data_IF_301723251933
#
_entry.id   IF_301723251933
#
_cell.length_a   1.000
_cell.length_b   1.000
_cell.length_c   1.000
_cell.angle_alpha   90.00
_cell.angle_beta   90.00
_cell.angle_gamma   90.00
#
_symmetry.space_group_name_H-M   'P 1'
#
loop_
_entity.id
_entity.type
_entity.pdbx_description
1 polymer ?
#
# COMPACT_ATOMS: atom_id res chain seq x y z
N UNK A 1 -15.70 34.05 20.76
CA UNK A 1 -16.09 35.51 19.88
C UNK A 1 -15.62 35.22 18.54
N UNK A 2 -16.66 36.18 17.76
CA UNK A 2 -17.21 36.15 16.85
C UNK A 2 -16.02 35.85 15.22
N UNK A 3 -16.63 35.72 14.19
CA UNK A 3 -16.44 35.51 12.71
C UNK A 3 -15.26 36.17 12.42
N UNK A 4 -14.55 35.42 11.56
CA UNK A 4 -14.12 35.95 10.21
C UNK A 4 -14.69 34.93 8.92
N UNK A 5 -15.94 35.02 7.93
CA UNK A 5 -16.45 34.75 7.18
C UNK A 5 -15.18 34.79 5.92
N UNK A 6 -14.22 34.97 5.57
CA UNK A 6 -13.89 35.59 4.53
C UNK A 6 -13.94 34.28 2.94
N UNK A 7 -14.25 34.90 2.19
CA UNK A 7 -14.61 34.88 0.75
C UNK A 7 -14.55 33.26 0.04
N UNK A 8 -15.57 32.60 -0.24
CA UNK A 8 -16.30 31.81 -0.97
C UNK A 8 -15.98 32.33 -2.70
N UNK A 9 -14.90 32.98 -2.97
CA UNK A 9 -14.39 33.45 -4.36
C UNK A 9 -13.80 31.68 -5.07
N UNK A 10 -14.61 32.12 -5.73
CA UNK A 10 -14.97 30.93 -7.00
C UNK A 10 -13.33 31.38 -7.87
N UNK A 11 -12.61 30.28 -7.77
CA UNK A 11 -11.19 30.53 -8.26
C UNK A 11 -10.94 29.75 -9.47
N UNK A 12 -11.07 30.76 -10.61
CA UNK A 12 -10.51 30.54 -11.82
C UNK A 12 -9.74 29.60 -12.21
N UNK A 13 -9.27 29.26 -13.59
CA UNK A 13 -7.89 28.07 -14.05
C UNK A 13 -7.06 29.22 -14.01
N UNK A 14 -7.08 30.20 -14.70
CA UNK A 14 -6.71 31.45 -14.75
C UNK A 14 -6.21 31.84 -13.67
N UNK A 15 -6.04 31.88 -12.76
CA UNK A 15 -6.30 32.48 -11.15
C UNK A 15 -5.04 31.47 -10.44
N UNK A 16 -5.27 29.98 -10.76
CA UNK A 16 -4.46 29.02 -9.91
C UNK A 16 -3.28 28.92 -9.88
N UNK A 17 -2.19 29.59 -10.72
CA UNK A 17 -0.80 30.18 -10.54
C UNK A 17 -0.75 30.77 -9.59
N UNK A 18 -1.13 32.38 -9.88
CA UNK A 18 -0.94 33.19 -8.40
C UNK A 18 -1.74 32.48 -6.82
N UNK A 19 -2.57 31.95 -7.42
CA UNK A 19 -2.76 31.09 -5.92
C UNK A 19 -2.13 30.08 -5.20
N UNK A 20 -1.29 29.29 -6.04
CA UNK A 20 -0.03 28.64 -5.78
C UNK A 20 1.00 28.97 -5.42
N UNK A 21 1.44 30.32 -5.79
CA UNK A 21 2.13 31.58 -5.44
C UNK A 21 2.18 31.66 -4.26
N UNK A 22 0.53 32.13 -3.76
CA UNK A 22 0.46 32.92 -2.50
C UNK A 22 0.19 31.85 -1.40
N UNK A 23 0.09 30.42 -1.84
CA UNK A 23 -0.12 29.39 -0.93
C UNK A 23 1.76 29.20 -0.62
N UNK A 24 2.70 29.54 -1.73
CA UNK A 24 3.91 28.89 -1.54
C UNK A 24 4.85 29.98 -0.61
N UNK A 25 4.22 31.34 -0.26
CA UNK A 25 4.67 32.57 -0.05
C UNK A 25 4.37 32.44 1.84
N UNK A 26 3.06 31.65 1.96
CA UNK A 26 2.06 31.39 3.21
C UNK A 26 3.29 30.55 4.11
N UNK A 27 3.78 29.57 3.26
CA UNK A 27 4.45 28.10 3.87
C UNK A 27 6.01 28.60 4.69
N UNK A 28 6.40 29.80 3.20
CA UNK A 28 7.54 30.30 3.34
C UNK A 28 8.04 30.77 4.82
N UNK A 29 6.68 31.77 4.89
CA UNK A 29 6.57 32.51 6.53
C UNK A 29 6.33 31.76 7.61
N UNK A 30 5.57 30.06 7.56
CA UNK A 30 5.51 28.96 8.48
C UNK A 30 6.19 27.62 8.39
N UNK A 31 7.28 27.68 8.54
CA UNK A 31 8.10 26.69 8.04
C UNK A 31 7.26 25.84 8.44
N UNK A 32 7.55 25.89 10.14
CA UNK A 32 7.32 24.75 11.48
C UNK A 32 5.73 24.27 11.08
N UNK A 33 5.17 24.23 10.36
CA UNK A 33 3.63 23.87 10.27
C UNK A 33 3.32 22.73 9.21
N UNK A 34 5.27 23.07 8.35
CA UNK A 34 5.63 21.86 7.26
C UNK A 34 6.62 20.57 8.02
N UNK A 35 7.66 21.04 8.55
CA UNK A 35 8.66 20.99 9.29
C UNK A 35 8.19 20.10 10.77
N UNK A 36 8.06 18.59 10.81
CA UNK A 36 7.80 17.91 12.05
C UNK A 36 9.11 17.62 13.02
N UNK A 37 10.25 17.60 12.29
CA UNK A 37 11.60 17.04 12.98
C UNK A 37 12.35 17.62 11.33
N UNK A 38 14.00 17.25 11.63
CA UNK A 38 14.68 17.23 10.78
C UNK A 38 14.58 16.14 9.49
N UNK A 39 13.89 14.83 9.68
CA UNK A 39 14.15 14.21 8.58
C UNK A 39 12.06 13.79 8.55
N UNK A 40 11.19 14.58 9.22
CA UNK A 40 9.91 14.23 9.06
C UNK A 40 9.39 15.13 8.70
N UNK A 41 8.29 15.31 7.86
CA UNK A 41 6.96 16.40 7.54
C UNK A 41 6.01 16.09 7.56
N UNK A 42 5.00 17.32 7.36
CA UNK A 42 3.46 17.13 7.35
C UNK A 42 3.17 17.74 6.31
N UNK A 43 1.48 17.29 5.63
CA UNK A 43 1.17 17.89 5.05
C UNK A 43 0.03 18.93 6.06
N UNK A 44 -0.04 20.44 5.66
CA UNK A 44 -0.04 21.65 6.66
C UNK A 44 -2.12 21.59 5.66
N UNK A 45 -2.36 21.35 4.31
CA UNK A 45 -3.82 20.79 4.13
C UNK A 45 -4.54 20.02 4.33
N UNK A 46 -4.01 18.89 4.98
CA UNK A 46 -4.75 17.71 5.09
C UNK A 46 -5.08 17.17 6.59
N UNK A 47 -6.17 18.12 7.92
CA UNK A 47 -6.28 18.09 8.79
C UNK A 47 -6.89 16.83 8.83
N UNK A 48 -7.55 15.89 8.01
CA UNK A 48 -8.28 14.66 8.58
C UNK A 48 -7.77 13.65 8.79
N UNK A 49 -6.14 13.85 8.25
CA UNK A 49 -5.44 12.38 8.40
C UNK A 49 -4.40 13.13 9.50
N UNK A 50 -4.90 13.78 10.66
CA UNK A 50 -4.17 14.04 11.58
C UNK A 50 -2.71 13.88 12.62
N UNK A 51 -1.90 12.63 11.95
CA UNK A 51 -1.06 12.47 13.18
C UNK A 51 -0.18 11.71 11.87
N UNK A 52 -0.33 11.93 10.44
CA UNK A 52 0.84 11.34 9.61
C UNK A 52 1.98 12.02 9.41
N UNK A 53 3.00 11.46 9.76
CA UNK A 53 4.19 12.20 9.51
C UNK A 53 5.06 11.26 8.25
N UNK A 54 5.77 11.99 7.38
CA UNK A 54 6.21 11.68 5.64
C UNK A 54 7.49 12.00 6.04
N UNK A 55 8.62 11.07 5.79
CA UNK A 55 9.65 11.15 5.00
C UNK A 55 9.61 12.21 3.68
N UNK A 56 10.21 13.21 3.72
CA UNK A 56 10.43 14.23 2.66
C UNK A 56 10.29 13.73 1.13
N UNK A 57 10.59 11.93 0.68
CA UNK A 57 9.99 12.33 -0.61
C UNK A 57 8.64 11.99 -0.61
N UNK A 58 8.41 11.47 0.30
CA UNK A 58 6.99 10.32 0.68
C UNK A 58 5.95 11.44 0.86
N UNK A 59 5.83 13.13 1.19
CA UNK A 59 5.42 13.71 0.97
C UNK A 59 5.45 14.73 0.26
N UNK A 60 6.65 14.60 -0.52
CA UNK A 60 6.23 15.44 -1.98
C UNK A 60 5.66 14.45 -3.23
N UNK A 61 5.71 13.48 -2.85
CA UNK A 61 4.85 12.47 -3.83
C UNK A 61 3.38 12.47 -3.54
N UNK A 62 2.86 12.68 -2.14
CA UNK A 62 1.51 12.77 -1.62
C UNK A 62 1.08 14.04 -1.95
N UNK A 63 2.08 15.46 -2.08
CA UNK A 63 1.47 16.73 -2.56
C UNK A 63 1.69 16.83 -3.73
N UNK A 64 2.25 16.33 -4.59
CA UNK A 64 2.17 15.94 -6.32
C UNK A 64 0.72 15.33 -6.59
N UNK A 65 0.65 14.41 -5.90
CA UNK A 65 -0.30 13.55 -6.12
C UNK A 65 -2.23 14.54 -6.43
N UNK A 66 -2.07 14.92 -4.86
CA UNK A 66 -2.89 15.66 -4.60
C UNK A 66 -2.94 16.87 -5.79
N UNK A 67 -2.05 17.48 -6.16
CA UNK A 67 -2.04 18.25 -6.85
C UNK A 67 -2.07 18.62 -8.53
N UNK A 68 -2.19 17.15 -9.02
CA UNK A 68 -2.66 16.77 -9.92
C UNK A 68 -3.93 15.95 -10.30
N UNK A 69 -4.50 15.96 -9.43
CA UNK A 69 -6.77 15.71 -9.49
C UNK A 69 -6.69 15.97 -10.60
N UNK A 70 -7.85 15.50 -11.32
CA UNK A 70 -8.73 16.30 -12.34
C UNK A 70 -9.99 16.79 -11.54
N UNK A 71 -10.53 16.54 -10.16
CA UNK A 71 -12.30 16.83 -9.97
C UNK A 71 -12.54 18.17 -9.61
N UNK A 72 -13.27 18.66 -10.21
CA UNK A 72 -13.57 19.98 -10.14
C UNK A 72 -14.26 20.84 -9.10
N UNK A 73 -14.34 19.95 -8.18
CA UNK A 73 -14.67 20.67 -6.21
C UNK A 73 -12.99 21.34 -5.75
N UNK A 74 -12.08 21.23 -6.17
CA UNK A 74 -10.98 21.12 -5.37
C UNK A 74 -9.93 21.88 -5.92
N UNK A 75 -10.48 22.69 -6.68
CA UNK A 75 -9.24 23.89 -7.25
C UNK A 75 -8.19 24.84 -5.94
N UNK A 76 -9.41 25.25 -5.15
CA UNK A 76 -8.23 25.46 -4.27
C UNK A 76 -7.26 24.63 -3.15
N UNK A 77 -7.41 23.36 -3.09
CA UNK A 77 -7.07 22.49 -2.79
C UNK A 77 -5.60 21.77 -3.72
N UNK A 78 -5.70 22.06 -5.08
CA UNK A 78 -5.11 21.76 -5.62
C UNK A 78 -3.80 23.04 -5.70
N UNK A 79 -4.07 23.94 -5.33
CA UNK A 79 -3.36 24.93 -5.62
C UNK A 79 -2.72 25.00 -4.33
N UNK A 80 -3.44 24.88 -2.99
CA UNK A 80 -3.09 24.46 -1.89
C UNK A 80 -1.70 23.33 -1.98
N UNK A 81 -1.50 22.03 -2.18
CA UNK A 81 -0.70 21.11 -2.65
C UNK A 81 0.42 21.48 -3.64
N UNK A 82 0.04 21.97 -4.66
CA UNK A 82 1.36 22.38 -5.64
C UNK A 82 2.31 23.57 -4.95
N UNK A 83 1.49 24.33 -4.51
CA UNK A 83 2.34 25.35 -3.23
C UNK A 83 3.32 24.69 -2.68
N UNK A 84 2.76 23.53 -1.64
CA UNK A 84 3.60 22.38 -0.80
C UNK A 84 4.71 22.56 -1.68
N UNK A 85 4.56 21.21 -2.62
CA UNK A 85 5.77 20.95 -3.68
C UNK A 85 6.41 22.38 -4.22
N UNK A 86 5.81 23.02 -4.36
CA UNK A 86 6.84 24.09 -4.80
C UNK A 86 7.79 24.71 -3.92
N UNK A 87 7.09 24.78 -2.57
CA UNK A 87 8.44 24.92 -1.01
C UNK A 87 9.39 24.20 -0.84
N UNK A 88 8.94 22.65 -0.94
CA UNK A 88 9.71 21.63 -0.42
C UNK A 88 10.85 21.27 -1.89
N UNK A 89 10.44 21.64 -2.57
CA UNK A 89 11.52 21.57 -4.07
C UNK A 89 12.50 22.72 -3.97
N UNK A 90 12.04 24.04 -3.81
CA UNK A 90 13.10 25.56 -4.05
C UNK A 90 13.45 25.55 -2.41
N UNK A 91 13.18 25.87 -1.35
CA UNK A 91 13.36 25.97 -0.16
C UNK A 91 13.80 24.83 0.95
N UNK A 92 13.49 23.46 0.63
CA UNK A 92 14.07 22.24 1.39
C UNK A 92 14.75 21.21 0.52
N UNK A 93 14.42 21.61 -0.66
CA UNK A 93 15.41 20.88 -1.61
C UNK A 93 16.45 21.41 -2.43
N UNK A 94 16.67 22.35 -1.89
CA UNK A 94 17.27 23.31 -2.67
C UNK A 94 18.93 24.08 -2.32
N UNK A 95 19.00 24.23 -0.65
CA UNK A 95 20.71 24.00 -0.60
C UNK A 95 20.58 24.40 0.66
N UNK A 96 21.57 24.45 1.25
CA UNK A 96 22.39 24.45 2.95
C UNK A 96 21.87 23.56 4.05
N UNK A 97 22.16 22.53 4.21
CA UNK A 97 22.38 21.84 5.19
C UNK A 97 23.57 22.62 6.00
N UNK A 98 24.03 22.89 7.13
CA UNK A 98 24.20 23.23 8.12
C UNK A 98 25.57 22.81 8.40
N UNK A 99 26.97 22.65 7.88
CA UNK A 99 28.39 22.25 7.93
C UNK A 99 28.73 21.76 9.21
N UNK A 100 27.40 21.45 10.07
CA UNK A 100 28.21 20.94 11.17
C UNK A 100 28.28 19.08 11.03
N UNK A 101 27.41 18.57 10.00
CA UNK A 101 27.21 17.19 9.59
C UNK A 101 28.29 16.56 8.61
N UNK A 102 29.25 17.14 8.46
CA UNK A 102 30.11 16.87 7.65
C UNK A 102 31.30 15.74 8.22
N UNK A 103 31.00 15.39 9.32
CA UNK A 103 31.57 13.70 10.25
C UNK A 103 30.90 12.93 9.76
N UNK A 104 29.47 12.32 9.38
CA UNK A 104 28.79 11.42 9.37
C UNK A 104 28.60 11.03 7.72
N UNK A 105 30.00 11.10 7.49
CA UNK A 105 29.52 9.88 6.33
C UNK A 105 28.98 8.50 6.49
N UNK A 106 27.97 8.82 7.15
CA UNK A 106 27.48 7.07 6.89
C UNK A 106 27.66 6.67 5.14
N UNK A 107 28.48 6.13 5.01
CA UNK A 107 28.62 5.23 3.94
C UNK A 107 27.72 4.11 4.56
N UNK A 108 26.32 4.18 3.86
CA UNK A 108 25.48 3.27 3.86
C UNK A 108 26.37 2.02 3.31
N UNK A 109 26.42 0.73 4.15
CA UNK A 109 27.03 -0.50 3.62
C UNK A 109 26.46 -0.35 2.25
N UNK A 110 26.41 -0.99 1.18
CA UNK A 110 25.69 -0.80 0.04
C UNK A 110 24.90 -2.40 -0.24
N UNK A 111 25.13 -3.04 0.96
CA UNK A 111 23.99 -4.12 2.01
C UNK A 111 22.85 -3.47 1.87
N UNK A 112 22.17 -2.39 1.72
CA UNK A 112 20.79 -2.37 1.79
C UNK A 112 19.74 -2.65 1.27
N UNK A 113 20.06 -3.08 -0.12
CA UNK A 113 19.42 -3.56 -1.21
C UNK A 113 19.06 -4.84 -0.81
N UNK A 114 19.46 -5.47 0.58
CA UNK A 114 19.33 -6.78 0.80
C UNK A 114 18.03 -6.91 1.94
N UNK A 115 17.74 -5.66 2.33
CA UNK A 115 16.91 -5.25 3.20
C UNK A 115 15.29 -4.76 3.38
N UNK A 116 15.19 -4.76 1.85
CA UNK A 116 13.92 -4.46 1.26
C UNK A 116 13.32 -5.84 0.27
N UNK A 117 13.67 -7.20 1.21
CA UNK A 117 12.87 -8.32 1.39
C UNK A 117 11.79 -8.67 1.80
N UNK A 118 10.76 -8.66 1.67
CA UNK A 118 9.52 -9.21 2.55
C UNK A 118 9.40 -10.58 2.50
N UNK A 119 8.68 -11.32 3.55
CA UNK A 119 7.96 -12.30 3.54
C UNK A 119 6.70 -12.48 2.66
N UNK A 120 6.95 -13.13 1.38
CA UNK A 120 5.59 -13.45 0.39
C UNK A 120 4.82 -14.83 0.60
N UNK A 121 3.08 -14.92 0.35
CA UNK A 121 2.47 -13.57 1.19
C UNK A 121 2.69 -12.92 2.23
N UNK A 122 2.53 -11.81 2.65
CA UNK A 122 3.03 -10.88 3.52
C UNK A 122 2.46 -11.07 5.06
N UNK A 123 3.52 -11.21 5.51
CA UNK A 123 3.88 -11.97 7.19
C UNK A 123 3.84 -11.09 8.01
N UNK A 124 3.17 -10.73 9.01
CA UNK A 124 3.90 -10.09 10.34
C UNK A 124 4.02 -11.29 11.78
N UNK A 125 4.69 -10.98 12.13
CA UNK A 125 5.27 -11.59 13.48
C UNK A 125 5.06 -10.74 14.73
N UNK A 126 4.25 -11.87 15.55
CA UNK A 126 3.86 -11.28 16.87
C UNK A 126 4.36 -12.14 17.74
N UNK A 127 5.59 -11.63 19.03
CA UNK A 127 6.25 -12.12 19.79
C UNK A 127 5.61 -11.58 21.50
N UNK A 128 6.25 -12.21 21.94
CA UNK A 128 5.77 -12.13 23.53
C UNK A 128 4.18 -12.71 23.73
N UNK A 129 3.35 -13.40 22.91
CA UNK A 129 2.45 -14.16 23.02
C UNK A 129 1.97 -15.20 24.81
N UNK A 130 1.67 -14.97 25.29
CA UNK A 130 1.27 -15.28 26.85
C UNK A 130 0.31 -16.61 26.61
N UNK A 131 0.36 -17.94 25.74
CA UNK A 131 -0.87 -18.64 25.55
C UNK A 131 -0.28 -19.88 25.81
N UNK A 132 -0.69 -20.68 27.31
CA UNK A 132 -0.22 -21.92 27.62
C UNK A 132 -0.87 -23.17 26.26
N UNK A 133 -0.14 -23.47 25.94
CA UNK A 133 -1.02 -24.91 24.52
C UNK A 133 -1.19 -25.91 24.64
N UNK A 134 -1.81 -26.19 26.17
CA UNK A 134 -2.78 -27.32 26.64
C UNK A 134 -3.43 -27.78 25.56
N UNK A 135 -3.66 -28.95 24.78
CA UNK A 135 -4.67 -29.36 24.05
C UNK A 135 -5.42 -28.64 22.63
N UNK A 136 -5.11 -28.70 21.90
CA UNK A 136 -5.07 -27.99 20.40
C UNK A 136 -6.38 -26.83 20.36
N UNK A 137 -7.50 -27.26 20.73
CA UNK A 137 -8.83 -26.20 20.75
C UNK A 137 -8.03 -25.28 21.83
N UNK A 138 -7.58 -25.24 22.51
CA UNK A 138 -7.20 -23.46 23.68
C UNK A 138 -6.22 -22.73 22.15
N UNK A 139 -5.57 -23.23 21.32
CA UNK A 139 -4.92 -22.74 20.42
C UNK A 139 -5.91 -22.00 19.42
N UNK A 140 -7.22 -22.28 18.68
CA UNK A 140 -7.85 -22.02 17.74
C UNK A 140 -8.86 -21.09 18.56
N UNK A 141 -8.98 -21.01 19.70
CA UNK A 141 -9.95 -19.78 20.72
C UNK A 141 -9.01 -18.88 20.47
N UNK A 142 -7.53 -18.88 20.81
CA UNK A 142 -6.56 -18.20 21.14
C UNK A 142 -6.30 -17.16 19.45
N UNK A 143 -5.93 -18.19 18.87
CA UNK A 143 -5.77 -17.20 17.45
C UNK A 143 -6.74 -17.00 16.97
N UNK A 144 -8.06 -16.88 17.05
CA UNK A 144 -9.78 -16.01 16.78
C UNK A 144 -9.70 -15.19 17.21
N UNK A 145 -9.30 -14.76 18.85
CA UNK A 145 -9.06 -13.92 19.54
C UNK A 145 -8.21 -12.82 18.95
N UNK A 146 -6.82 -13.12 18.37
CA UNK A 146 -5.55 -12.25 18.74
C UNK A 146 -6.44 -11.97 17.48
N UNK A 147 -6.82 -12.71 16.23
CA UNK A 147 -7.28 -11.95 14.81
C UNK A 147 -8.63 -11.49 14.96
N UNK A 148 -8.99 -11.28 15.90
CA UNK A 148 -10.25 -10.71 15.82
C UNK A 148 -10.12 -9.17 16.54
N UNK A 149 -8.70 -8.83 17.70
CA UNK A 149 -8.31 -8.32 18.54
C UNK A 149 -7.64 -7.35 17.27
N UNK A 150 -6.31 -7.98 16.26
CA UNK A 150 -5.72 -6.94 15.19
C UNK A 150 -7.12 -6.40 14.00
N UNK A 151 -8.15 -7.30 14.25
CA UNK A 151 -8.77 -6.52 12.95
C UNK A 151 -9.65 -5.25 13.86
N UNK A 152 -9.88 -5.44 14.99
CA UNK A 152 -10.56 -4.48 15.43
C UNK A 152 -9.81 -3.04 15.81
N UNK A 153 -8.43 -3.58 15.36
CA UNK A 153 -7.52 -2.00 14.90
C UNK A 153 -7.33 -1.63 13.82
N UNK A 154 -8.21 -2.13 12.87
CA UNK A 154 -7.90 -1.87 11.02
C UNK A 154 -7.21 -2.70 10.67
N UNK A 155 -6.33 -3.37 11.12
CA UNK A 155 -5.02 -4.32 10.81
C UNK A 155 -5.73 -5.69 9.45
N UNK A 156 -7.07 -5.76 9.29
CA UNK A 156 -7.29 -6.95 9.03
C UNK A 156 -6.89 -7.93 8.33
N UNK A 157 -5.98 -8.48 9.11
CA UNK A 157 -5.55 -10.09 9.09
C UNK A 157 -6.46 -11.10 8.23
N UNK A 158 -6.09 -11.86 7.33
CA UNK A 158 -6.61 -12.88 6.53
C UNK A 158 -6.82 -14.15 7.81
N UNK A 159 -5.21 -14.56 8.47
CA UNK A 159 -4.99 -15.74 9.33
C UNK A 159 -4.24 -15.26 10.65
N UNK A 160 -4.10 -15.95 11.66
CA UNK A 160 -3.02 -15.65 12.80
C UNK A 160 -3.01 -17.11 13.35
N UNK A 161 -1.55 -17.41 13.64
CA UNK A 161 -1.09 -18.61 14.00
C UNK A 161 -0.49 -18.68 14.38
N UNK A 162 -0.89 -19.16 16.03
CA UNK A 162 -0.08 -19.01 17.10
C UNK A 162 1.52 -20.63 16.54
N UNK A 163 2.37 -20.09 17.07
CA UNK A 163 3.65 -21.21 17.00
C UNK A 163 3.60 -21.78 17.98
N UNK A 164 4.09 -22.89 17.91
CA UNK A 164 4.23 -23.29 19.80
C UNK A 164 5.93 -24.00 19.69
N UNK A 165 6.43 -23.88 20.59
CA UNK A 165 7.76 -24.08 21.11
C UNK A 165 7.51 -24.53 22.60
N UNK A 166 7.93 -26.04 22.89
CA UNK A 166 7.81 -27.04 23.73
C UNK A 166 7.08 -26.49 24.92
N UNK A 167 5.77 -27.00 24.35
CA UNK A 167 4.70 -26.64 25.08
C UNK A 167 4.21 -25.19 25.55
N UNK A 168 4.87 -23.72 25.00
CA UNK A 168 4.98 -22.48 25.21
C UNK A 168 4.22 -22.16 23.37
N UNK A 169 3.33 -21.18 23.31
CA UNK A 169 3.11 -20.09 21.91
C UNK A 169 3.74 -18.96 22.00
N UNK A 170 5.04 -18.65 21.81
CA UNK A 170 5.63 -17.76 22.74
C UNK A 170 5.37 -16.60 21.34
N UNK A 171 5.06 -17.25 19.74
CA UNK A 171 5.06 -16.52 18.91
C UNK A 171 4.07 -16.70 18.05
N UNK A 172 3.27 -15.69 17.03
CA UNK A 172 2.46 -16.04 16.19
C UNK A 172 2.25 -15.23 14.66
N UNK A 173 2.03 -15.96 13.82
CA UNK A 173 2.35 -15.22 12.77
C UNK A 173 0.63 -14.68 11.97
N UNK A 174 1.04 -13.45 11.71
CA UNK A 174 0.16 -13.04 11.39
C UNK A 174 -0.09 -12.61 9.84
N UNK A 175 -1.16 -13.54 8.97
CA UNK A 175 -1.16 -13.36 7.10
C UNK A 175 -2.47 -12.66 6.94
N UNK A 176 -1.58 -11.43 6.27
CA UNK A 176 -2.64 -10.76 5.01
C UNK A 176 -2.59 -11.17 3.63
N UNK A 177 -3.85 -10.65 3.23
CA UNK A 177 -4.15 -11.04 2.17
C UNK A 177 -2.87 -10.94 0.92
N UNK A 178 -2.74 -11.77 -0.14
CA UNK A 178 -1.99 -12.10 -1.17
C UNK A 178 -2.27 -11.09 -2.22
N UNK A 179 -2.68 -9.63 -1.90
CA UNK A 179 -2.65 -8.55 -3.05
C UNK A 179 -1.85 -6.99 -2.11
N UNK A 180 -2.27 -5.79 -2.99
CA UNK A 180 -2.05 -4.79 -2.58
C UNK A 180 -2.31 -4.54 -0.87
N UNK A 181 -3.85 -4.77 -0.66
CA UNK A 181 -4.42 -4.30 0.63
C UNK A 181 -4.01 -5.25 1.66
N UNK A 182 -3.40 -6.50 1.18
CA UNK A 182 -2.28 -6.66 2.57
C UNK A 182 -0.97 -6.23 2.57
N UNK A 183 -0.52 -5.80 1.71
CA UNK A 183 0.66 -5.06 1.98
C UNK A 183 0.69 -3.91 3.24
N UNK A 184 -0.60 -3.04 2.61
CA UNK A 184 -0.82 -1.81 3.51
C UNK A 184 -1.41 -2.03 4.90
N UNK A 185 -1.93 -3.25 4.82
CA UNK A 185 -2.38 -3.52 6.32
C UNK A 185 -1.17 -4.09 7.16
N UNK A 186 -0.18 -4.96 6.53
CA UNK A 186 0.70 -5.86 7.20
C UNK A 186 2.10 -3.90 7.65
N UNK A 187 2.14 -3.19 6.60
CA UNK A 187 2.65 -2.01 7.03
C UNK A 187 2.36 -1.01 7.80
N UNK A 188 0.26 -0.98 8.35
CA UNK A 188 -0.12 -0.61 8.99
C UNK A 188 0.07 -1.06 10.50
N UNK A 189 -0.24 -2.74 10.78
CA UNK A 189 0.43 -3.17 11.84
C UNK A 189 2.11 -2.96 12.07
N UNK A 190 3.18 -3.10 11.46
CA UNK A 190 4.16 -3.14 11.62
C UNK A 190 4.54 -0.95 12.30
N UNK A 191 3.67 -0.34 11.62
CA UNK A 191 4.03 0.94 12.36
C UNK A 191 3.17 1.61 13.62
N UNK A 192 1.95 0.60 14.03
CA UNK A 192 1.20 0.49 14.93
C UNK A 192 2.26 0.28 16.36
N UNK A 193 2.49 -1.10 15.96
CA UNK A 193 3.75 -1.25 17.08
C UNK A 193 5.11 -0.55 17.18
N UNK A 194 5.79 0.06 16.51
CA UNK A 194 6.68 0.64 16.43
C UNK A 194 6.48 2.41 17.09
N UNK A 195 5.44 2.48 17.04
CA UNK A 195 4.25 3.75 17.48
C UNK A 195 4.15 3.22 18.98
N UNK A 196 3.87 2.72 19.57
CA UNK A 196 4.16 1.79 20.54
C UNK A 196 4.88 1.67 21.60
N UNK A 197 6.24 1.85 20.59
CA UNK A 197 7.39 0.86 21.74
C UNK A 197 7.21 -0.22 21.59
N UNK A 198 6.55 -1.24 20.78
CA UNK A 198 6.81 -2.55 21.03
C UNK A 198 6.80 -3.15 19.44
N UNK A 199 8.27 -2.61 18.94
CA UNK A 199 8.30 -2.96 17.44
C UNK A 199 9.61 -4.09 17.63
N UNK A 200 10.36 -4.41 16.80
CA UNK A 200 11.14 -5.48 16.79
C UNK A 200 12.57 -5.25 17.71
N UNK A 201 12.99 -3.76 16.88
CA UNK A 201 14.26 -3.41 17.97
C UNK A 201 13.90 -3.38 19.23
N UNK A 202 12.37 -3.00 20.06
CA UNK A 202 12.11 -2.96 21.09
C UNK A 202 12.53 -4.16 21.76
N UNK A 203 11.58 -5.18 21.08
CA UNK A 203 12.14 -6.87 21.47
C UNK A 203 13.26 -7.27 21.39
N UNK A 204 13.75 -6.89 20.94
CA UNK A 204 16.06 -7.49 20.98
C UNK A 204 16.26 -7.01 22.21
N UNK A 205 15.80 -5.83 22.13
CA UNK A 205 16.41 -4.54 23.55
C UNK A 205 16.00 -4.85 24.94
N UNK A 206 14.71 -5.70 24.84
CA UNK A 206 13.85 -6.29 25.74
C UNK A 206 13.82 -7.80 26.66
N UNK A 207 15.17 -8.03 26.76
CA UNK A 207 15.04 -9.63 26.96
C UNK A 207 14.46 -10.18 28.68
N UNK A 208 14.32 -9.08 29.22
CA UNK A 208 14.16 -8.68 30.86
C UNK A 208 12.43 -8.50 30.98
N UNK A 209 11.35 -8.01 30.28
CA UNK A 209 10.04 -7.23 30.23
C UNK A 209 8.95 -8.59 30.76
N UNK A 210 8.75 -8.85 32.10
CA UNK A 210 7.85 -9.26 32.16
C UNK A 210 6.30 -8.55 32.08
N UNK A 211 5.99 -7.45 31.42
CA UNK A 211 5.40 -6.62 30.80
C UNK A 211 3.96 -7.31 30.21
N UNK A 212 3.95 -8.63 30.17
CA UNK A 212 2.64 -9.11 29.23
C UNK A 212 2.05 -8.29 28.14
N UNK A 213 3.16 -7.17 27.37
CA UNK A 213 3.28 -6.95 26.34
C UNK A 213 3.10 -7.32 24.95
N UNK A 214 2.53 -7.50 24.02
CA UNK A 214 2.88 -8.06 22.66
C UNK A 214 3.79 -7.10 22.10
N UNK A 215 4.87 -7.49 21.17
CA UNK A 215 5.53 -6.85 20.00
C UNK A 215 5.55 -7.28 18.75
N UNK A 216 5.41 -6.51 17.84
CA UNK A 216 5.23 -6.84 16.18
C UNK A 216 5.88 -6.11 15.13
N UNK A 217 6.30 -7.05 14.01
CA UNK A 217 6.49 -6.56 12.90
C UNK A 217 6.34 -7.38 12.08
N UNK A 218 6.61 -6.45 10.50
CA UNK A 218 6.51 -7.58 9.49
C UNK A 218 7.58 -8.35 9.05
N UNK A 219 7.32 -9.43 8.53
CA UNK A 219 8.98 -10.57 8.24
C UNK A 219 9.82 -10.26 7.23
N UNK A 220 10.77 -10.00 7.79
CA UNK A 220 11.89 -9.27 6.57
C UNK A 220 12.61 -10.39 6.35
N UNK A 221 13.83 -9.93 5.39
CA UNK A 221 14.90 -11.41 5.34
C UNK A 221 15.41 -12.27 6.09
N UNK A 222 15.73 -11.21 7.99
CA UNK A 222 16.48 -11.44 8.72
C UNK A 222 15.70 -12.56 9.65
N UNK A 223 14.28 -12.37 9.75
CA UNK A 223 13.09 -13.15 10.41
C UNK A 223 13.30 -14.74 9.60
N UNK A 224 13.05 -14.40 7.89
CA UNK A 224 13.22 -15.74 7.47
C UNK A 224 14.44 -16.43 7.42
N UNK A 225 15.64 -15.81 7.83
CA UNK A 225 16.87 -16.84 7.81
C UNK A 225 16.89 -16.83 8.87
N UNK A 226 16.26 -16.59 10.19
CA UNK A 226 16.38 -16.80 11.04
C UNK A 226 16.04 -18.20 11.81
N UNK A 227 16.84 -18.61 12.62
CA UNK A 227 16.82 -20.59 13.15
C UNK A 227 15.85 -20.20 14.05
N UNK A 228 14.85 -20.91 14.53
CA UNK A 228 13.82 -21.30 14.93
C UNK A 228 12.07 -21.16 15.17
N UNK A 229 10.63 -21.67 15.33
CA UNK A 229 10.02 -21.88 15.09
C UNK A 229 9.35 -21.20 14.11
N UNK A 230 9.40 -19.68 14.14
CA UNK A 230 9.15 -18.32 13.14
C UNK A 230 9.81 -18.69 11.50
N UNK A 231 11.10 -18.55 11.89
CA UNK A 231 11.83 -18.62 10.42
C UNK A 231 11.44 -20.19 9.83
N UNK A 232 11.34 -21.51 10.07
CA UNK A 232 11.10 -22.41 9.80
C UNK A 232 9.43 -21.87 9.06
N UNK A 233 8.65 -21.51 9.98
CA UNK A 233 7.67 -21.01 9.76
C UNK A 233 7.18 -20.54 8.28
N UNK A 234 8.26 -19.41 8.23
CA UNK A 234 7.89 -18.59 7.35
C UNK A 234 8.81 -19.11 6.15
N UNK A 235 9.85 -19.77 5.72
CA UNK A 235 10.08 -20.64 4.74
C UNK A 235 9.53 -21.37 4.39
N UNK A 236 8.73 -22.52 5.37
CA UNK A 236 7.73 -23.85 4.39
C UNK A 236 6.50 -22.98 3.97
N UNK A 237 6.21 -21.59 4.04
CA UNK A 237 4.61 -21.43 3.49
C UNK A 237 4.96 -19.50 3.21
N UNK A 238 6.43 -19.21 3.10
CA UNK A 238 6.39 -17.87 1.69
C UNK A 238 7.99 -17.94 1.25
N UNK A 239 7.87 -16.70 0.32
CA UNK A 239 9.07 -16.47 -0.40
C UNK A 239 9.94 -14.87 0.11
N UNK A 240 11.12 -15.10 -0.01
CA UNK A 240 11.56 -13.48 -0.33
C UNK A 240 11.66 -13.30 -1.29
N UNK A 241 10.68 -11.64 -1.06
CA UNK A 241 10.54 -10.83 -2.43
C UNK A 241 10.38 -9.78 -2.04
N UNK A 242 10.65 -9.23 -3.18
CA UNK A 242 10.96 -7.61 -3.03
C UNK A 242 9.11 -6.85 -4.10
N UNK A 243 8.76 -5.88 -2.86
CA UNK A 243 7.98 -4.87 -3.63
C UNK A 243 7.48 -4.99 -5.14
N UNK A 244 8.92 -4.89 -6.03
CA UNK A 244 8.73 -4.57 -7.35
C UNK A 244 8.87 -6.21 -8.09
N UNK A 245 9.34 -7.46 -7.10
CA UNK A 245 9.07 -8.31 -8.03
C UNK A 245 7.61 -8.97 -7.95
N UNK A 246 6.60 -8.34 -6.61
CA UNK A 246 5.74 -8.79 -6.34
C UNK A 246 4.62 -8.36 -7.38
N UNK A 247 5.09 -6.55 -7.72
CA UNK A 247 4.88 -5.97 -8.63
C UNK A 247 4.26 -6.20 -10.20
N UNK A 248 5.45 -6.86 -10.79
CA UNK A 248 6.02 -7.20 -11.95
C UNK A 248 5.59 -8.87 -11.85
N UNK A 249 5.27 -9.35 -11.02
CA UNK A 249 4.45 -10.17 -11.11
C UNK A 249 2.60 -10.35 -11.24
N UNK A 250 2.18 -9.43 -10.54
CA UNK A 250 0.59 -9.41 -10.88
C UNK A 250 0.54 -8.67 -12.60
N UNK A 251 1.37 -7.52 -12.95
CA UNK A 251 1.14 -7.02 -14.30
C UNK A 251 1.32 -8.27 -15.30
N UNK A 252 2.85 -9.02 -14.80
CA UNK A 252 2.37 -10.71 -15.62
C UNK A 252 1.44 -11.40 -15.98
N UNK A 253 0.98 -11.55 -14.92
CA UNK A 253 -0.22 -12.23 -14.63
C UNK A 253 -1.61 -11.34 -15.54
N UNK A 254 -1.90 -10.33 -15.18
CA UNK A 254 -2.52 -9.27 -15.82
C UNK A 254 -2.71 -9.40 -17.21
N UNK A 255 -1.26 -9.12 -17.55
CA UNK A 255 -0.98 -9.14 -19.25
C UNK A 255 -1.39 -10.41 -19.81
N UNK A 256 -0.90 -11.67 -19.05
CA UNK A 256 -1.21 -13.18 -19.60
C UNK A 256 -3.05 -13.20 -19.97
N UNK A 257 -3.88 -12.94 -18.29
CA UNK A 257 -5.29 -12.36 -18.59
C UNK A 257 -5.70 -11.75 -20.09
N UNK A 258 -5.33 -10.56 -19.90
CA UNK A 258 -5.79 -9.70 -21.05
C UNK A 258 -5.08 -10.41 -22.63
N UNK A 259 -3.91 -11.33 -22.47
CA UNK A 259 -3.80 -11.80 -23.91
C UNK A 259 -4.81 -13.08 -24.42
N UNK A 260 -5.16 -13.71 -23.19
CA UNK A 260 -6.15 -14.75 -23.51
C UNK A 260 -7.36 -14.46 -23.66
N UNK A 261 -8.10 -13.08 -23.02
CA UNK A 261 -9.05 -12.74 -23.62
C UNK A 261 -8.73 -12.00 -24.94
N UNK A 262 -8.03 -11.10 -25.01
CA UNK A 262 -8.15 -10.46 -26.72
C UNK A 262 -8.19 -12.01 -28.01
N UNK A 263 -7.10 -12.78 -27.33
CA UNK A 263 -7.19 -13.94 -28.42
C UNK A 263 -8.45 -14.53 -28.57
N UNK A 264 -9.21 -14.44 -27.34
CA UNK A 264 -10.79 -14.74 -27.62
C UNK A 264 -11.56 -14.15 -28.55
N UNK A 265 -11.68 -13.01 -28.42
CA UNK A 265 -12.18 -11.61 -28.74
C UNK A 265 -12.14 -12.19 -30.39
N UNK A 266 -10.69 -12.11 -30.76
CA UNK A 266 -10.71 -12.43 -32.45
C UNK A 266 -10.61 -13.17 -32.70
N UNK A 267 -10.86 -14.36 -32.33
CA UNK A 267 -11.14 -16.00 -32.37
C UNK A 267 -12.78 -15.87 -32.90
N UNK A 268 -13.27 -14.91 -32.18
CA UNK A 268 -15.12 -14.75 -32.29
C UNK A 268 -15.43 -13.93 -33.22
N UNK A 269 -14.40 -12.82 -33.31
CA UNK A 269 -14.79 -12.01 -34.63
C UNK A 269 -14.53 -12.55 -35.53
N UNK A 270 -13.67 -13.35 -36.26
CA UNK A 270 -12.85 -14.07 -37.24
C UNK A 270 -13.64 -14.78 -37.77
N UNK A 271 -14.77 -15.64 -36.22
CA UNK A 271 -16.28 -16.61 -36.84
C UNK A 271 -17.37 -15.73 -37.37
N UNK A 272 -17.51 -14.67 -36.68
CA UNK A 272 -18.59 -13.90 -37.22
C UNK A 272 -18.47 -13.65 -38.34
N UNK A 273 -17.33 -13.08 -39.02
CA UNK A 273 -16.71 -12.66 -40.31
C UNK A 273 -16.95 -13.58 -41.47
N UNK A 274 -16.54 -15.14 -40.87
CA UNK A 274 -16.95 -15.96 -41.52
C UNK A 274 -18.16 -16.43 -42.26
N UNK A 275 -19.10 -16.14 -41.17
CA UNK A 275 -20.73 -16.57 -40.96
C UNK A 275 -21.36 -15.36 -41.90
N UNK A 276 -20.84 -14.46 -41.86
CA UNK A 276 -21.18 -12.83 -42.74
C UNK A 276 -20.80 -13.13 -44.32
N UNK A 277 -19.41 -13.76 -44.57
CA UNK A 277 -18.74 -13.52 -45.62
C UNK A 277 -19.46 -15.24 -46.56
N UNK A 278 -19.67 -16.09 -46.02
CA UNK A 278 -20.20 -17.19 -45.90
C UNK A 278 -21.74 -17.23 -46.62
N UNK A 279 -22.73 -16.79 -45.62
CA UNK A 279 -23.93 -16.91 -45.89
C UNK A 279 -24.58 -15.65 -45.66
N UNK A 280 -24.85 -14.61 -46.37
CA UNK A 280 -25.26 -13.26 -46.45
C UNK A 280 -26.99 -13.04 -46.25
N UNK A 281 -27.14 -14.55 -46.65
CA UNK A 281 -29.29 -14.42 -46.45
C UNK A 281 -29.82 -15.19 -45.22
N UNK A 282 -28.48 -15.52 -44.33
CA UNK A 282 -28.86 -16.50 -43.17
C UNK A 282 -30.10 -16.60 -43.28
N UNK A 283 -30.83 -18.35 -43.59
CA UNK A 283 -31.41 -19.05 -42.81
C UNK A 283 -31.39 -19.97 -42.52
N UNK A 284 -31.94 -20.32 -41.15
CA UNK A 284 -32.37 -21.40 -40.10
C UNK A 284 -30.99 -21.70 -39.08
N UNK A 285 -30.26 -22.60 -39.21
CA UNK A 285 -29.28 -22.67 -38.40
C UNK A 285 -27.92 -22.29 -37.90
N UNK A 286 -27.76 -21.30 -39.25
CA UNK A 286 -26.71 -20.54 -39.47
C UNK A 286 -27.11 -18.94 -38.20
N UNK A 287 -28.20 -18.61 -38.87
CA UNK A 287 -28.43 -17.40 -37.74
C UNK A 287 -28.77 -17.42 -35.96
N UNK A 288 -28.78 -19.06 -36.12
CA UNK A 288 -28.92 -19.52 -34.40
C UNK A 288 -27.17 -19.55 -33.99
N UNK A 289 -26.51 -20.03 -35.01
CA UNK A 289 -25.06 -19.98 -34.92
C UNK A 289 -23.80 -18.05 -34.88
N UNK A 290 -25.04 -17.56 -35.98
CA UNK A 290 -24.35 -16.09 -35.74
C UNK A 290 -24.99 -15.27 -34.16
N UNK A 291 -26.08 -15.96 -33.69
CA UNK A 291 -26.77 -15.22 -32.33
C UNK A 291 -25.91 -15.64 -31.51
N UNK A 292 -25.48 -17.15 -31.60
CA UNK A 292 -24.62 -17.09 -30.15
C UNK A 292 -23.08 -16.84 -29.98
N UNK A 293 -22.62 -16.85 -31.16
CA UNK A 293 -21.07 -16.26 -31.65
C UNK A 293 -21.59 -14.59 -31.20
N UNK A 294 -21.97 -14.16 -31.42
CA UNK A 294 -22.96 -12.58 -30.94
C UNK A 294 -22.42 -12.05 -29.62
N UNK A 295 -23.48 -13.28 -28.31
CA UNK A 295 -24.01 -13.26 -27.26
C UNK A 295 -22.52 -13.64 -26.37
N UNK A 296 -21.49 -14.23 -27.22
CA UNK A 296 -20.25 -14.93 -26.50
C UNK A 296 -19.43 -13.35 -26.92
N UNK A 297 -19.59 -13.07 -27.56
CA UNK A 297 -18.70 -12.02 -27.48
C UNK A 297 -19.06 -10.65 -27.10
N UNK A 298 -20.40 -10.70 -26.73
CA UNK A 298 -21.23 -9.76 -25.75
C UNK A 298 -20.49 -9.79 -24.24
N UNK A 299 -20.18 -11.09 -23.91
CA UNK A 299 -19.78 -11.37 -22.85
C UNK A 299 -18.44 -10.84 -22.45
N UNK A 300 -17.47 -12.02 -23.48
CA UNK A 300 -16.24 -11.38 -23.52
C UNK A 300 -15.92 -10.14 -23.25
N UNK A 301 -16.44 -9.05 -23.65
CA UNK A 301 -16.64 -7.63 -24.37
C UNK A 301 -16.73 -6.85 -23.19
N UNK A 302 -17.83 -7.19 -22.39
CA UNK A 302 -18.16 -6.98 -20.93
C UNK A 302 -17.26 -7.39 -19.77
N UNK A 303 -16.43 -8.63 -19.84
CA UNK A 303 -15.62 -8.41 -18.50
C UNK A 303 -14.26 -8.16 -18.85
N UNK A 304 -13.79 -8.18 -20.52
CA UNK A 304 -12.94 -7.05 -20.54
C UNK A 304 -12.95 -5.67 -19.68
N UNK A 305 -13.84 -5.06 -20.40
CA UNK A 305 -14.41 -3.71 -19.96
C UNK A 305 -14.26 -3.67 -18.46
N UNK A 306 -14.75 -4.53 -17.98
CA UNK A 306 -14.92 -3.92 -16.59
C UNK A 306 -13.27 -4.85 -15.71
N UNK A 307 -12.50 -5.38 -16.16
CA UNK A 307 -11.16 -5.61 -15.93
C UNK A 307 -9.70 -4.20 -15.92
N UNK A 308 -10.33 -4.35 -17.57
CA UNK A 308 -9.24 -2.70 -17.89
C UNK A 308 -9.46 -1.11 -16.86
N UNK A 309 -10.87 -1.16 -16.49
CA UNK A 309 -11.33 -0.46 -15.64
C UNK A 309 -10.62 -0.55 -14.14
N UNK A 310 -10.29 -1.83 -13.63
CA UNK A 310 -9.55 -2.33 -12.83
C UNK A 310 -8.10 -1.85 -12.94
N UNK A 311 -7.23 -2.55 -13.78
CA UNK A 311 -5.82 -1.88 -14.07
C UNK A 311 -5.70 -0.76 -14.46
N UNK A 312 -6.47 0.06 -15.07
CA UNK A 312 -5.80 1.74 -14.82
C UNK A 312 -5.75 2.42 -14.22
N UNK A 313 -6.75 1.80 -12.39
CA UNK A 313 -6.58 2.48 -11.57
C UNK A 313 -5.60 2.01 -10.78
N UNK A 314 -4.72 1.17 -11.14
CA UNK A 314 -3.45 0.93 -10.09
C UNK A 314 -2.34 1.29 -10.65
N UNK A 315 -2.15 2.09 -12.29
CA UNK A 315 -1.25 2.22 -12.40
C UNK A 315 -1.00 4.09 -12.69
N UNK A 316 -1.53 4.54 -11.66
CA UNK A 316 -1.27 6.20 -11.32
C UNK A 316 -0.81 6.72 -10.51
#
# INVERSE_FOLDING_TARGET
>A
MSYSSEDETDISESELDDYVDRCYEQLKNAPKKVQYSDELFRCPYCPGKKKLVYPFKDLFQHASDVGSRSMNREIKDKGKHLGLVRYLKKDIGGEDIPLEFAGLAIELPRDSAVNDLFVWPWMGILANVDVECRDGVYLDVSSSRLRNDLASKGFNPVRVRLLREKNQCRYAIVEFKKDWSGFYNAMMFENNFEADHHGKKEFHIAPYLDDNKLYGWVARNEDFKSEGVFGDFLRKNGDLMSVADVESQEIRKTGQLISNLTNTVDVLKARLDEIETSHPDGHGNIGCQKAECTDRLARVNYFTSSESNCVSNYCH
#
